data_IF_101508663181
#
_entry.id   IF_101508663181
#
_cell.length_a   1.000
_cell.length_b   1.000
_cell.length_c   1.000
_cell.angle_alpha   90.00
_cell.angle_beta   90.00
_cell.angle_gamma   90.00
#
_symmetry.space_group_name_H-M   'P 1'
#
loop_
_entity.id
_entity.type
_entity.pdbx_description
1 polymer ?
#
# COMPACT_ATOMS: atom_id res chain seq x y z
N UNK A 1 -55.87 -35.39 0.08
CA UNK A 1 -54.58 -35.39 0.26
C UNK A 1 -53.82 -35.25 -0.91
N UNK A 2 -53.20 -33.81 -0.93
CA UNK A 2 -53.10 -33.83 -2.53
C UNK A 2 -51.57 -32.82 -1.75
N UNK A 3 -50.29 -32.85 -2.31
CA UNK A 3 -48.65 -32.52 -1.54
C UNK A 3 -48.80 -31.31 -1.85
N UNK A 4 -47.77 -30.65 -1.04
CA UNK A 4 -47.57 -29.00 -1.44
C UNK A 4 -46.41 -29.02 -2.12
N UNK A 5 -46.61 -28.11 -2.75
CA UNK A 5 -45.36 -27.70 -3.64
C UNK A 5 -44.51 -27.26 -3.52
N UNK A 6 -43.19 -27.64 -3.83
CA UNK A 6 -41.89 -27.21 -3.36
C UNK A 6 -41.82 -25.61 -3.65
N UNK A 7 -40.97 -24.95 -2.26
CA UNK A 7 -40.42 -23.84 -2.32
C UNK A 7 -39.43 -23.20 -3.45
N UNK A 8 -39.20 -21.97 -3.61
CA UNK A 8 -38.44 -21.27 -4.49
C UNK A 8 -37.33 -21.71 -3.69
N UNK A 9 -36.58 -22.20 -4.27
CA UNK A 9 -34.91 -22.68 -4.59
C UNK A 9 -34.32 -20.95 -4.02
N UNK A 10 -33.70 -20.90 -3.13
CA UNK A 10 -33.50 -19.29 -3.13
C UNK A 10 -31.91 -18.86 -4.08
N UNK A 11 -32.06 -18.01 -5.13
CA UNK A 11 -31.34 -17.99 -5.94
C UNK A 11 -29.75 -18.06 -6.05
N UNK A 12 -29.34 -17.21 -4.63
CA UNK A 12 -28.31 -17.26 -3.97
C UNK A 12 -27.75 -18.72 -3.66
N UNK A 13 -28.51 -19.64 -3.75
CA UNK A 13 -28.13 -21.48 -3.40
C UNK A 13 -27.65 -21.88 -4.71
N UNK A 14 -28.42 -21.16 -5.98
CA UNK A 14 -28.17 -21.96 -7.07
C UNK A 14 -26.78 -21.41 -7.56
N UNK A 15 -26.71 -19.84 -7.05
CA UNK A 15 -25.10 -19.54 -7.71
C UNK A 15 -23.77 -20.03 -7.30
N UNK A 16 -24.29 -19.94 -5.51
CA UNK A 16 -23.01 -20.88 -5.19
C UNK A 16 -22.65 -22.24 -5.82
N UNK A 17 -23.94 -23.37 -6.06
CA UNK A 17 -23.94 -24.46 -6.32
C UNK A 17 -23.10 -23.91 -7.87
N UNK A 18 -23.73 -23.14 -8.83
CA UNK A 18 -22.80 -23.34 -9.82
C UNK A 18 -21.27 -22.55 -9.69
N UNK A 19 -20.91 -21.48 -8.72
CA UNK A 19 -19.79 -21.00 -8.74
C UNK A 19 -18.80 -22.37 -8.29
N UNK A 20 -19.35 -23.36 -7.60
CA UNK A 20 -18.64 -24.49 -6.61
C UNK A 20 -18.35 -25.58 -8.16
N UNK A 21 -19.07 -26.00 -8.83
CA UNK A 21 -19.19 -26.42 -10.03
C UNK A 21 -18.43 -26.19 -11.04
N UNK A 22 -17.88 -25.20 -11.04
CA UNK A 22 -17.19 -23.55 -12.23
C UNK A 22 -15.90 -24.22 -11.67
N UNK A 23 -15.61 -23.43 -10.74
CA UNK A 23 -13.98 -23.47 -9.37
C UNK A 23 -13.66 -24.89 -9.59
N UNK A 24 -14.45 -25.73 -8.71
CA UNK A 24 -13.93 -26.90 -8.97
C UNK A 24 -13.07 -27.69 -10.58
N UNK A 25 -14.29 -27.49 -11.41
CA UNK A 25 -13.88 -28.20 -12.95
C UNK A 25 -12.16 -27.34 -13.26
N UNK A 26 -11.97 -25.85 -13.06
CA UNK A 26 -11.09 -25.00 -13.31
C UNK A 26 -9.82 -25.67 -12.38
N UNK A 27 -9.92 -25.68 -11.25
CA UNK A 27 -8.77 -25.94 -10.36
C UNK A 27 -8.28 -27.42 -11.01
N UNK A 28 -9.19 -28.50 -11.19
CA UNK A 28 -8.97 -29.84 -11.36
C UNK A 28 -8.26 -30.03 -12.52
N UNK A 29 -8.54 -29.08 -13.91
CA UNK A 29 -7.62 -28.98 -14.85
C UNK A 29 -6.75 -28.38 -15.04
N UNK A 30 -6.33 -27.53 -13.66
CA UNK A 30 -4.96 -26.48 -13.47
C UNK A 30 -4.42 -27.74 -12.72
N UNK A 31 -4.57 -28.18 -12.00
CA UNK A 31 -3.50 -29.11 -10.79
C UNK A 31 -3.21 -30.58 -11.90
N UNK A 32 -4.29 -30.98 -12.62
CA UNK A 32 -3.31 -31.56 -13.75
C UNK A 32 -1.87 -31.43 -14.98
N UNK A 33 -2.45 -30.03 -14.99
CA UNK A 33 -1.55 -29.66 -16.37
C UNK A 33 -0.17 -29.04 -16.12
N UNK A 34 -0.54 -28.23 -14.43
CA UNK A 34 0.48 -27.70 -13.57
C UNK A 34 1.39 -28.24 -12.87
N UNK A 35 0.78 -29.32 -12.60
CA UNK A 35 0.91 -29.80 -10.79
C UNK A 35 0.74 -29.40 -9.56
N UNK A 36 0.62 -29.98 -8.59
CA UNK A 36 0.22 -29.40 -7.25
C UNK A 36 1.01 -28.34 -6.58
N UNK A 37 2.63 -29.20 -7.18
CA UNK A 37 3.84 -28.48 -6.30
C UNK A 37 4.03 -26.92 -7.07
N UNK A 38 3.59 -26.82 -8.01
CA UNK A 38 3.69 -25.51 -8.80
C UNK A 38 2.57 -24.73 -8.99
N UNK A 39 1.03 -24.81 -7.89
CA UNK A 39 0.13 -24.12 -7.97
C UNK A 39 0.17 -23.04 -7.18
N UNK A 40 1.58 -22.32 -7.29
CA UNK A 40 2.07 -20.98 -6.76
C UNK A 40 0.99 -19.94 -6.97
N UNK A 41 0.61 -19.24 -6.25
CA UNK A 41 -0.84 -17.97 -6.72
C UNK A 41 0.48 -16.35 -5.68
N UNK A 42 -0.13 -15.09 -6.36
CA UNK A 42 0.39 -14.48 -5.82
C UNK A 42 0.32 -14.04 -4.51
N UNK A 43 0.94 -13.26 -3.38
CA UNK A 43 1.11 -12.85 -1.86
C UNK A 43 0.12 -11.85 -1.85
N UNK A 44 -0.63 -11.14 -2.76
CA UNK A 44 -1.39 -9.66 -3.02
C UNK A 44 -2.04 -10.06 -4.27
N UNK A 45 -3.33 -9.60 -4.04
CA UNK A 45 -4.11 -9.65 -5.50
C UNK A 45 -5.13 -8.05 -4.79
N UNK A 46 -4.62 -7.17 -5.76
CA UNK A 46 -5.52 -5.79 -6.02
C UNK A 46 -6.50 -6.03 -6.70
N UNK A 47 -8.33 -6.50 -6.13
CA UNK A 47 -9.15 -6.16 -7.22
C UNK A 47 -9.52 -4.60 -7.51
N UNK A 48 -9.51 -4.15 -8.65
CA UNK A 48 -9.79 -2.69 -9.07
C UNK A 48 -11.27 -2.56 -9.98
N UNK A 49 -12.48 -2.71 -9.17
CA UNK A 49 -13.21 -1.99 -9.59
C UNK A 49 -13.90 -0.73 -9.44
N UNK A 50 -15.31 -0.39 -10.15
CA UNK A 50 -15.60 0.93 -10.40
C UNK A 50 -16.43 1.46 -11.35
N UNK A 51 -17.28 2.14 -11.43
CA UNK A 51 -17.88 2.16 -12.74
C UNK A 51 -17.55 2.42 -14.13
N UNK A 52 -18.06 2.42 -15.28
CA UNK A 52 -17.39 3.09 -16.75
C UNK A 52 -16.84 4.56 -16.18
N UNK A 53 -15.94 5.13 -16.69
CA UNK A 53 -15.49 6.62 -16.43
C UNK A 53 -14.63 6.86 -15.30
N UNK A 54 -15.42 5.68 -14.37
CA UNK A 54 -14.63 6.15 -13.10
C UNK A 54 -12.37 6.40 -12.94
N UNK A 55 -12.41 6.06 -14.37
CA UNK A 55 -10.94 5.95 -14.08
C UNK A 55 -9.42 5.37 -14.16
N UNK A 56 -9.87 4.24 -14.10
CA UNK A 56 -9.72 2.63 -14.09
C UNK A 56 -7.99 2.35 -14.20
N UNK A 57 -7.97 3.09 -15.78
CA UNK A 57 -6.91 2.87 -16.32
C UNK A 57 -5.90 3.43 -16.15
N UNK A 58 -6.59 5.21 -15.86
CA UNK A 58 -5.71 5.74 -15.21
C UNK A 58 -5.06 5.52 -14.05
N UNK A 59 -6.38 5.02 -12.92
CA UNK A 59 -5.16 4.94 -11.67
C UNK A 59 -4.56 3.39 -11.37
N UNK A 60 -5.07 2.34 -11.98
CA UNK A 60 -4.25 1.13 -12.11
C UNK A 60 -2.96 1.35 -12.19
N UNK A 61 -2.10 2.16 -12.83
CA UNK A 61 -0.62 2.14 -13.03
C UNK A 61 -0.13 2.83 -11.51
N UNK A 62 -0.85 4.14 -11.50
CA UNK A 62 -0.90 4.69 -9.83
C UNK A 62 -0.89 3.79 -8.58
N UNK A 63 -1.96 3.03 -8.80
CA UNK A 63 -1.62 2.06 -7.73
C UNK A 63 -1.15 1.02 -7.43
N UNK A 64 -0.59 0.59 -8.42
CA UNK A 64 0.71 -0.49 -8.88
C UNK A 64 2.21 0.40 -8.18
N UNK A 65 2.04 1.24 -9.18
CA UNK A 65 3.05 2.08 -8.13
C UNK A 65 3.64 2.42 -6.84
N UNK A 66 2.11 2.25 -6.25
CA UNK A 66 2.58 3.05 -4.89
C UNK A 66 2.55 1.68 -3.95
N UNK A 67 2.06 0.61 -4.54
CA UNK A 67 2.22 -0.68 -3.63
C UNK A 67 3.72 -1.12 -4.35
N UNK A 68 4.15 -0.75 -5.23
CA UNK A 68 5.70 -0.98 -5.18
C UNK A 68 5.76 -2.43 -6.57
N UNK A 69 4.79 -2.40 -6.83
CA UNK A 69 4.24 -4.05 -8.24
C UNK A 69 5.17 -3.26 -9.27
N UNK A 70 5.56 -4.12 -10.28
CA UNK A 70 6.86 -4.07 -10.93
C UNK A 70 5.90 -5.22 -12.59
N UNK A 71 5.24 -5.95 -12.21
CA UNK A 71 4.46 -6.42 -13.10
C UNK A 71 3.12 -5.78 -14.10
N UNK A 72 3.08 -5.86 -15.23
CA UNK A 72 1.67 -5.57 -16.01
C UNK A 72 0.32 -5.73 -14.85
N UNK A 73 -0.69 -5.11 -14.87
CA UNK A 73 -2.22 -5.19 -14.93
C UNK A 73 -2.76 -6.26 -15.59
N UNK A 74 -3.66 -7.27 -14.87
CA UNK A 74 -4.08 -8.12 -15.55
C UNK A 74 -5.54 -7.82 -15.94
N UNK A 75 -5.52 -6.85 -16.81
CA UNK A 75 -6.86 -6.22 -17.43
C UNK A 75 -8.05 -7.61 -18.19
N UNK A 76 -9.24 -8.04 -17.23
CA UNK A 76 -9.89 -9.22 -17.86
C UNK A 76 -10.56 -8.63 -19.28
N UNK A 77 -11.06 -7.44 -19.94
CA UNK A 77 -11.16 -7.19 -21.03
C UNK A 77 -10.27 -7.97 -22.01
N UNK A 78 -8.65 -7.84 -21.95
CA UNK A 78 -7.17 -8.39 -22.91
C UNK A 78 -7.35 -9.80 -22.56
N UNK A 79 -7.47 -9.89 -21.59
CA UNK A 79 -7.64 -11.88 -21.44
C UNK A 79 -8.35 -12.40 -22.40
N UNK A 80 -9.56 -11.52 -23.05
CA UNK A 80 -10.54 -12.27 -23.49
C UNK A 80 -10.77 -12.04 -25.30
N UNK A 81 -9.75 -11.32 -25.38
CA UNK A 81 -9.52 -11.24 -26.88
C UNK A 81 -7.60 -11.89 -27.55
N UNK A 82 -7.59 -12.90 -26.58
CA UNK A 82 -6.37 -13.63 -26.90
C UNK A 82 -7.11 -15.01 -27.93
N UNK A 83 -6.29 -15.15 -28.48
CA UNK A 83 -6.00 -16.54 -29.26
C UNK A 83 -7.26 -18.23 -28.30
N UNK A 84 -6.47 -18.15 -27.19
CA UNK A 84 -7.95 -19.02 -26.50
C UNK A 84 -8.88 -18.31 -26.24
N UNK A 85 -9.30 -17.44 -25.60
CA UNK A 85 -10.65 -16.69 -25.91
C UNK A 85 -11.37 -16.55 -27.31
N UNK A 86 -10.91 -16.44 -28.34
CA UNK A 86 -11.45 -16.31 -29.64
C UNK A 86 -12.02 -18.04 -29.53
N UNK A 87 -10.83 -19.16 -29.82
CA UNK A 87 -11.50 -20.55 -29.74
C UNK A 87 -12.66 -20.61 -29.43
N UNK A 88 -12.68 -20.55 -28.14
CA UNK A 88 -13.93 -20.63 -26.82
C UNK A 88 -15.28 -19.68 -27.57
N UNK A 89 -15.09 -19.00 -28.09
CA UNK A 89 -16.56 -18.05 -28.86
C UNK A 89 -16.73 -18.82 -30.23
N UNK A 90 -16.00 -18.68 -30.75
CA UNK A 90 -16.10 -19.72 -31.95
C UNK A 90 -17.04 -21.03 -31.81
N UNK A 91 -16.57 -21.54 -30.87
CA UNK A 91 -17.88 -23.00 -30.37
C UNK A 91 -19.16 -22.11 -30.08
N UNK A 92 -19.52 -20.91 -30.13
CA UNK A 92 -20.50 -20.49 -29.89
C UNK A 92 -21.13 -20.30 -28.33
N UNK A 93 -20.45 -20.39 -27.43
CA UNK A 93 -20.31 -19.50 -25.85
C UNK A 93 -19.97 -18.06 -25.93
N UNK A 94 -21.38 -17.64 -25.03
CA UNK A 94 -20.94 -16.04 -24.34
C UNK A 94 -19.77 -16.53 -23.35
N UNK A 95 -19.03 -15.45 -23.23
CA UNK A 95 -17.80 -15.54 -22.37
C UNK A 95 -18.58 -15.58 -21.07
N UNK A 96 -18.54 -16.47 -19.91
CA UNK A 96 -19.29 -17.07 -19.13
C UNK A 96 -18.15 -16.46 -17.79
N UNK A 97 -18.54 -16.77 -17.03
CA UNK A 97 -17.73 -16.79 -15.67
C UNK A 97 -17.07 -18.05 -15.36
N UNK A 98 -16.70 -18.75 -16.10
CA UNK A 98 -15.98 -20.31 -16.20
C UNK A 98 -14.58 -20.39 -16.92
N UNK A 99 -14.96 -19.49 -18.14
CA UNK A 99 -13.92 -18.95 -19.17
C UNK A 99 -13.29 -17.77 -18.47
N UNK A 100 -13.31 -17.02 -18.09
CA UNK A 100 -13.14 -15.67 -17.14
C UNK A 100 -11.94 -16.05 -15.98
N UNK A 101 -12.75 -17.11 -15.37
CA UNK A 101 -12.10 -17.81 -13.72
C UNK A 101 -10.73 -18.53 -14.64
N UNK A 102 -11.06 -19.01 -15.71
CA UNK A 102 -9.70 -20.14 -15.88
C UNK A 102 -9.02 -19.61 -16.63
N UNK A 103 -9.03 -18.68 -17.73
CA UNK A 103 -7.91 -17.82 -18.08
C UNK A 103 -7.11 -17.06 -17.17
N UNK A 104 -8.00 -16.17 -15.80
CA UNK A 104 -7.31 -15.72 -14.67
C UNK A 104 -6.31 -16.39 -13.88
N UNK A 105 -6.94 -17.61 -13.00
CA UNK A 105 -6.05 -18.80 -12.83
C UNK A 105 -5.21 -18.48 -13.29
N UNK A 106 -4.86 -19.52 -14.27
CA UNK A 106 -4.17 -19.45 -15.75
C UNK A 106 -2.78 -18.49 -15.54
N UNK A 107 -3.35 -17.36 -15.92
CA UNK A 107 -2.55 -15.90 -15.32
C UNK A 107 -1.83 -15.68 -14.39
N UNK A 108 -2.22 -15.66 -12.97
CA UNK A 108 -2.11 -15.55 -11.72
C UNK A 108 -1.06 -16.43 -11.26
N UNK A 109 -1.17 -17.92 -12.16
CA UNK A 109 0.41 -18.82 -11.93
C UNK A 109 1.54 -18.29 -12.10
N UNK A 110 1.97 -17.17 -13.23
CA UNK A 110 3.40 -16.98 -13.82
C UNK A 110 3.80 -16.14 -12.95
N UNK A 111 5.10 -16.17 -12.52
CA UNK A 111 6.16 -16.30 -12.01
C UNK A 111 6.32 -14.18 -11.71
N UNK A 112 5.63 -13.51 -12.68
CA UNK A 112 6.11 -12.27 -12.89
C UNK A 112 4.96 -11.80 -11.40
N UNK A 113 3.53 -12.34 -11.31
CA UNK A 113 2.94 -12.36 -10.65
C UNK A 113 3.08 -12.78 -8.99
N UNK A 114 4.04 -13.55 -8.71
CA UNK A 114 4.19 -13.64 -7.69
C UNK A 114 4.20 -13.19 -6.17
N UNK A 115 4.68 -11.76 -6.32
CA UNK A 115 4.59 -10.53 -5.42
C UNK A 115 3.13 -9.67 -5.40
N UNK A 116 2.54 -10.07 -6.63
CA UNK A 116 1.32 -9.63 -6.56
C UNK A 116 0.76 -9.27 -7.46
N UNK A 117 -0.88 -8.96 -7.65
CA UNK A 117 -1.41 -8.62 -9.11
C UNK A 117 -2.31 -7.53 -9.06
N UNK A 118 -2.57 -6.79 -9.58
CA UNK A 118 -3.92 -5.95 -9.75
C UNK A 118 -4.59 -6.68 -10.85
N UNK A 119 -5.53 -6.72 -10.74
CA UNK A 119 -6.69 -7.26 -11.03
C UNK A 119 -7.85 -5.61 -11.75
N UNK A 120 -8.01 -5.65 -12.90
CA UNK A 120 -8.98 -4.55 -13.53
C UNK A 120 -9.72 -5.21 -13.97
N UNK A 121 -11.11 -4.83 -13.51
CA UNK A 121 -12.07 -5.53 -13.63
C UNK A 121 -13.13 -6.75 -13.41
N UNK A 122 -12.25 -7.31 -12.27
CA UNK A 122 -12.77 -8.65 -11.41
C UNK A 122 -12.92 -8.22 -10.22
N UNK A 123 -13.80 -8.48 -9.32
CA UNK A 123 -15.41 -9.52 -10.08
C UNK A 123 -16.16 -8.89 -10.85
N UNK A 124 -16.84 -9.16 -11.46
CA UNK A 124 -18.20 -8.35 -12.36
C UNK A 124 -19.39 -9.23 -11.64
N UNK A 125 -19.81 -10.19 -11.68
CA UNK A 125 -20.64 -11.23 -10.81
C UNK A 125 -20.25 -12.20 -9.72
N UNK A 126 -21.46 -12.36 -8.62
CA UNK A 126 -21.99 -13.07 -7.89
C UNK A 126 -20.94 -14.21 -7.94
N UNK A 127 -21.24 -14.85 -9.07
CA UNK A 127 -20.19 -16.25 -8.92
C UNK A 127 -18.27 -15.96 -9.14
N UNK A 128 -18.34 -15.04 -9.83
CA UNK A 128 -16.98 -14.90 -9.93
C UNK A 128 -16.31 -14.08 -8.58
N UNK A 129 -17.07 -13.55 -7.32
CA UNK A 129 -16.89 -13.02 -6.09
C UNK A 129 -16.42 -14.63 -5.07
N UNK A 130 -17.59 -15.61 -5.43
CA UNK A 130 -17.44 -16.72 -4.68
C UNK A 130 -16.18 -18.14 -5.68
N UNK A 131 -16.21 -17.88 -6.75
CA UNK A 131 -14.73 -18.32 -7.38
C UNK A 131 -13.52 -17.40 -6.67
N UNK A 132 -13.27 -16.62 -6.32
CA UNK A 132 -12.49 -15.78 -5.64
C UNK A 132 -12.32 -16.68 -4.16
N UNK A 133 -13.49 -16.31 -3.37
CA UNK A 133 -14.01 -17.16 -2.26
C UNK A 133 -12.51 -18.87 -2.05
N UNK A 134 -13.17 -19.60 -2.77
CA UNK A 134 -12.63 -20.72 -3.06
C UNK A 134 -11.42 -21.01 -3.43
N UNK A 135 -10.94 -20.05 -4.36
CA UNK A 135 -9.64 -19.66 -4.79
C UNK A 135 -8.46 -19.50 -3.70
N UNK A 136 -8.94 -18.00 -2.76
CA UNK A 136 -8.10 -17.90 -1.30
C UNK A 136 -8.36 -19.25 -0.48
N UNK A 137 -9.47 -20.00 -0.35
CA UNK A 137 -9.54 -21.38 0.67
C UNK A 137 -8.20 -22.38 -0.06
N UNK A 138 -8.34 -22.43 -1.15
CA UNK A 138 -7.68 -23.37 -1.48
C UNK A 138 -5.87 -23.10 -1.53
N UNK A 139 -5.77 -21.50 -1.85
CA UNK A 139 -4.04 -21.52 -1.24
C UNK A 139 -4.09 -21.82 0.05
N UNK A 140 -5.33 -21.24 1.05
CA UNK A 140 -4.79 -21.58 2.54
C UNK A 140 -4.21 -23.05 3.05
N UNK A 141 -5.26 -23.55 1.74
CA UNK A 141 -4.81 -25.24 1.84
C UNK A 141 -3.62 -25.74 1.48
N UNK A 142 -2.86 -25.18 0.52
CA UNK A 142 -1.33 -25.20 -0.08
C UNK A 142 -0.66 -24.55 0.81
N UNK A 143 -0.60 -23.57 1.09
CA UNK A 143 -0.11 -22.96 2.75
C UNK A 143 0.08 -23.42 3.95
N UNK A 144 -1.09 -24.73 4.06
CA UNK A 144 -1.15 -25.55 5.50
C UNK A 144 0.17 -27.20 4.73
N UNK A 145 -0.57 -27.42 3.85
CA UNK A 145 0.24 -28.96 3.43
C UNK A 145 2.03 -28.56 3.08
N UNK A 146 2.35 -27.38 2.71
CA UNK A 146 3.44 -27.14 2.26
C UNK A 146 4.55 -26.72 3.70
N UNK A 147 3.45 -25.96 4.94
CA UNK A 147 4.06 -25.14 5.78
C UNK A 147 5.54 -26.06 6.54
N UNK A 148 5.43 -27.43 6.35
CA UNK A 148 6.70 -28.17 6.84
C UNK A 148 7.48 -28.63 5.46
N UNK A 149 7.73 -28.30 4.39
CA UNK A 149 8.33 -28.90 3.34
C UNK A 149 9.40 -27.83 2.77
N UNK A 150 10.62 -28.06 2.21
CA UNK A 150 11.05 -26.80 1.42
C UNK A 150 10.98 -26.09 0.58
N UNK A 151 9.40 -26.54 0.21
CA UNK A 151 8.60 -25.34 -0.88
C UNK A 151 8.35 -24.52 0.08
N UNK A 152 7.77 -24.31 1.13
CA UNK A 152 7.09 -23.21 2.32
C UNK A 152 6.92 -22.02 1.74
N UNK A 153 8.43 -21.65 0.99
CA UNK A 153 8.59 -19.89 0.98
C UNK A 153 8.05 -20.11 -0.26
N UNK A 154 7.13 -20.92 -0.75
CA UNK A 154 6.40 -20.80 -2.34
C UNK A 154 5.13 -20.61 -2.23
N UNK A 155 4.36 -20.68 -0.52
CA UNK A 155 3.34 -20.93 -0.66
C UNK A 155 2.98 -19.88 0.26
N UNK A 156 2.25 -18.78 0.29
CA UNK A 156 1.83 -18.14 1.05
C UNK A 156 0.46 -17.20 0.90
N UNK A 157 -0.03 -17.16 2.68
CA UNK A 157 -1.01 -16.46 2.49
C UNK A 157 -1.44 -15.68 1.51
N UNK A 158 -2.99 -15.55 0.73
CA UNK A 158 -3.10 -14.19 -0.20
C UNK A 158 -3.56 -12.87 0.86
N UNK A 159 -3.02 -11.41 0.53
CA UNK A 159 -3.45 -10.65 1.06
C UNK A 159 -4.56 -10.05 0.16
N UNK A 160 -5.80 -9.82 0.22
CA UNK A 160 -6.75 -9.22 -0.75
C UNK A 160 -7.46 -7.92 -0.78
N UNK A 161 -7.41 -6.96 -1.61
CA UNK A 161 -7.70 -5.67 -1.27
C UNK A 161 -8.53 -5.49 -2.48
N UNK A 162 -9.96 -5.14 -2.54
CA UNK A 162 -10.78 -4.72 -2.92
C UNK A 162 -11.00 -3.05 -3.31
N UNK A 163 -10.46 -2.42 -4.13
CA UNK A 163 -10.52 -0.95 -4.51
C UNK A 163 -11.31 -0.35 -5.39
N UNK A 164 -12.38 0.11 -5.04
CA UNK A 164 -13.52 0.39 -5.69
C UNK A 164 -13.71 2.09 -5.87
N UNK A 165 -13.30 2.28 -6.92
CA UNK A 165 -13.41 3.53 -7.59
C UNK A 165 -14.73 3.89 -7.91
N UNK A 166 -15.34 4.97 -6.82
CA UNK A 166 -16.77 5.80 -7.09
C UNK A 166 -16.88 6.52 -7.77
N UNK A 167 -17.72 7.22 -8.86
CA UNK A 167 -18.08 8.23 -9.41
C UNK A 167 -19.57 8.25 -9.58
N UNK A 168 -20.13 9.41 -9.78
CA UNK A 168 -21.90 9.36 -9.59
C UNK A 168 -22.10 9.35 -11.50
N UNK A 169 -23.31 8.68 -11.25
CA UNK A 169 -23.99 8.35 -12.54
C UNK A 169 -23.79 9.77 -14.01
N UNK A 170 -23.92 11.26 -13.21
CA UNK A 170 -23.37 11.73 -14.08
C UNK A 170 -21.88 12.36 -14.04
N UNK A 171 -21.32 12.27 -13.39
CA UNK A 171 -19.77 12.10 -13.96
C UNK A 171 -19.69 11.13 -14.50
N UNK A 172 -20.07 10.05 -14.41
CA UNK A 172 -19.65 8.72 -15.46
C UNK A 172 -19.92 8.92 -17.29
N UNK A 173 -21.20 9.80 -17.52
CA UNK A 173 -21.91 10.08 -18.74
C UNK A 173 -20.54 11.02 -19.19
N UNK A 174 -20.96 11.75 -18.56
CA UNK A 174 -19.93 13.48 -19.23
C UNK A 174 -18.84 12.34 -19.35
N UNK A 175 -17.80 12.00 -18.52
CA UNK A 175 -16.25 11.50 -18.93
C UNK A 175 -16.51 10.48 -20.06
N UNK A 176 -17.58 9.59 -20.60
CA UNK A 176 -17.43 8.75 -21.45
C UNK A 176 -17.71 9.54 -22.47
N UNK A 177 -18.34 10.37 -22.81
CA UNK A 177 -18.99 11.31 -23.80
C UNK A 177 -17.60 12.07 -24.24
N UNK A 178 -17.10 12.67 -23.24
CA UNK A 178 -15.84 13.46 -23.18
C UNK A 178 -14.58 12.22 -24.60
N UNK A 179 -14.21 11.44 -23.45
CA UNK A 179 -13.28 10.36 -24.08
C UNK A 179 -13.80 10.17 -25.36
N UNK A 180 -14.84 9.85 -25.94
CA UNK A 180 -15.81 9.48 -27.28
C UNK A 180 -15.16 10.41 -28.06
N UNK A 181 -15.89 11.76 -27.91
CA UNK A 181 -15.19 13.05 -28.79
C UNK A 181 -14.09 12.96 -29.14
N UNK A 182 -12.84 12.98 -27.74
CA UNK A 182 -11.20 12.94 -27.90
C UNK A 182 -10.67 11.80 -28.80
N UNK A 183 -11.36 11.06 -29.08
CA UNK A 183 -10.98 9.61 -29.45
C UNK A 183 -11.34 10.25 -30.90
N UNK A 184 -12.68 10.48 -31.44
CA UNK A 184 -13.06 10.73 -32.82
C UNK A 184 -12.28 11.72 -33.43
N UNK A 185 -11.88 13.27 -32.24
CA UNK A 185 -10.82 14.53 -33.02
C UNK A 185 -9.58 13.63 -33.03
N UNK A 186 -9.06 13.06 -32.77
CA UNK A 186 -7.64 11.77 -33.09
C UNK A 186 -7.85 11.12 -33.98
N UNK A 187 -8.84 10.50 -33.63
CA UNK A 187 -8.80 9.92 -35.26
C UNK A 187 -9.06 10.26 -36.54
N UNK A 188 -9.28 11.60 -36.45
CA UNK A 188 -9.84 12.43 -37.69
C UNK A 188 -8.49 13.15 -37.87
N UNK A 189 -7.78 13.51 -37.38
CA UNK A 189 -6.26 13.66 -38.12
C UNK A 189 -5.32 12.49 -37.88
N UNK A 190 -6.04 11.42 -37.54
CA UNK A 190 -4.78 10.18 -38.29
C UNK A 190 -5.12 10.12 -39.44
N UNK A 191 -6.26 10.62 -39.78
CA UNK A 191 -7.24 10.20 -40.86
C UNK A 191 -6.18 11.52 -41.74
N UNK A 192 -6.61 12.84 -41.67
CA UNK A 192 -5.91 13.66 -42.22
C UNK A 192 -4.23 14.13 -42.72
N UNK A 193 -4.00 13.62 -41.50
CA UNK A 193 -1.73 13.18 -41.53
C UNK A 193 -1.18 12.16 -42.35
N UNK A 194 -2.03 10.86 -41.79
CA UNK A 194 -2.00 9.97 -42.35
C UNK A 194 -0.50 9.16 -41.00
N UNK A 195 -0.70 10.21 -39.81
CA UNK A 195 0.68 10.09 -38.85
C UNK A 195 -0.18 9.39 -37.21
N UNK A 196 -0.23 8.56 -36.75
CA UNK A 196 -0.54 7.45 -35.54
C UNK A 196 -1.61 6.76 -35.92
N UNK A 197 -1.97 5.63 -35.31
CA UNK A 197 -3.11 4.84 -35.06
C UNK A 197 -4.32 5.40 -34.72
N UNK A 198 -5.13 4.52 -35.29
CA UNK A 198 -6.60 4.97 -35.36
C UNK A 198 -6.63 3.87 -33.80
N UNK A 199 -7.74 4.75 -33.30
CA UNK A 199 -8.30 4.48 -32.11
C UNK A 199 -9.80 3.67 -31.97
N UNK A 200 -10.13 2.63 -31.39
CA UNK A 200 -11.32 1.90 -31.31
C UNK A 200 -11.98 3.09 -30.53
N UNK A 201 -13.53 3.27 -31.36
CA UNK A 201 -14.50 4.15 -30.81
C UNK A 201 -15.52 3.23 -30.04
N UNK A 202 -15.76 3.57 -29.40
CA UNK A 202 -16.82 2.80 -28.08
C UNK A 202 -18.55 3.10 -28.78
N UNK A 203 -19.20 1.96 -28.99
CA UNK A 203 -20.54 2.54 -29.03
C UNK A 203 -21.19 3.66 -27.79
N UNK A 204 -20.65 3.05 -26.18
CA UNK A 204 -21.15 3.06 -25.56
C UNK A 204 -20.73 5.02 -25.25
N UNK A 205 -19.95 4.93 -25.88
CA UNK A 205 -19.39 6.63 -25.83
C UNK A 205 -19.81 8.01 -26.61
N UNK A 206 -20.19 7.44 -28.05
CA UNK A 206 -21.27 8.12 -29.01
C UNK A 206 -22.75 8.31 -28.24
N UNK A 207 -23.22 7.97 -27.02
CA UNK A 207 -24.62 8.56 -27.15
C UNK A 207 -25.05 8.26 -25.60
N UNK A 208 -25.53 9.74 -24.73
CA UNK A 208 -25.92 9.23 -23.33
C UNK A 208 -26.84 8.71 -22.87
N UNK A 209 -27.68 7.87 -24.04
CA UNK A 209 -28.50 6.72 -23.35
C UNK A 209 -27.77 5.43 -23.42
N UNK A 210 -26.10 5.36 -24.15
CA UNK A 210 -25.87 4.29 -24.30
C UNK A 210 -25.15 4.21 -23.03
N UNK A 211 -24.05 5.54 -22.55
CA UNK A 211 -23.84 5.58 -21.12
C UNK A 211 -24.28 5.36 -19.98
N UNK A 212 -25.92 5.89 -20.12
CA UNK A 212 -26.72 5.67 -19.01
C UNK A 212 -26.55 4.40 -19.14
N UNK A 213 -26.93 3.59 -19.54
CA UNK A 213 -27.50 2.30 -19.95
C UNK A 213 -26.31 1.72 -19.52
N UNK A 214 -25.05 1.39 -19.87
CA UNK A 214 -24.09 1.06 -19.69
C UNK A 214 -23.84 1.24 -18.09
N UNK A 215 -23.67 2.79 -17.37
CA UNK A 215 -23.52 2.85 -15.97
C UNK A 215 -24.93 2.27 -15.33
N UNK A 216 -26.33 1.60 -15.42
CA UNK A 216 -27.04 0.76 -14.98
C UNK A 216 -26.63 -0.59 -15.37
N UNK A 217 -25.92 -0.97 -16.18
CA UNK A 217 -25.81 -2.26 -16.15
C UNK A 217 -24.36 -2.96 -14.97
N UNK A 218 -23.75 -1.56 -14.74
CA UNK A 218 -22.89 -1.66 -13.80
C UNK A 218 -23.43 -1.80 -12.07
N UNK A 219 -24.58 -0.88 -11.79
CA UNK A 219 -25.25 -0.66 -11.17
C UNK A 219 -26.01 -1.86 -10.73
N UNK A 220 -26.53 -2.35 -11.65
CA UNK A 220 -27.44 -3.56 -11.09
C UNK A 220 -26.82 -4.96 -10.99
N UNK A 221 -25.55 -5.00 -11.38
CA UNK A 221 -24.75 -6.46 -11.79
C UNK A 221 -23.55 -6.38 -10.77
N UNK A 222 -22.67 -5.61 -11.23
CA UNK A 222 -21.57 -5.36 -10.57
C UNK A 222 -21.00 -4.54 -9.81
N UNK A 223 -21.84 -3.54 -8.90
CA UNK A 223 -22.07 -3.07 -7.94
C UNK A 223 -22.46 -3.83 -6.76
N UNK A 224 -23.26 -4.81 -6.72
CA UNK A 224 -23.21 -5.68 -5.39
C UNK A 224 -22.48 -7.08 -5.36
N UNK A 225 -21.82 -7.10 -6.17
CA UNK A 225 -20.93 -8.24 -6.42
C UNK A 225 -19.21 -7.31 -5.66
N UNK A 226 -19.17 -6.15 -6.16
CA UNK A 226 -18.18 -5.48 -5.33
C UNK A 226 -18.00 -5.12 -3.91
N UNK A 227 -19.75 -4.93 -3.58
CA UNK A 227 -20.10 -4.15 -2.31
C UNK A 227 -19.99 -5.62 -1.25
N UNK A 228 -20.29 -6.84 -1.91
CA UNK A 228 -20.27 -8.11 -1.11
C UNK A 228 -18.72 -8.26 -0.71
N UNK A 229 -17.81 -7.87 -1.29
CA UNK A 229 -16.26 -7.97 -0.86
C UNK A 229 -15.49 -7.40 0.41
N UNK A 230 -16.67 -6.50 0.74
CA UNK A 230 -16.60 -5.29 1.96
C UNK A 230 -16.53 -6.62 3.13
N UNK A 231 -17.66 -7.48 3.33
CA UNK A 231 -17.57 -8.44 4.30
C UNK A 231 -16.56 -9.32 4.78
N UNK A 232 -15.75 -9.35 3.63
CA UNK A 232 -14.50 -10.86 3.43
C UNK A 232 -13.16 -10.15 3.29
N UNK A 233 -12.70 -9.02 2.62
CA UNK A 233 -11.42 -8.88 2.12
C UNK A 233 -11.35 -7.10 2.74
N UNK A 234 -10.33 -6.80 2.70
CA UNK A 234 -9.72 -5.09 2.66
C UNK A 234 -10.54 -4.16 1.93
N UNK A 235 -11.29 -3.57 2.07
CA UNK A 235 -12.19 -3.00 1.02
C UNK A 235 -11.88 -1.30 1.08
N UNK A 236 -11.56 -0.86 -0.13
CA UNK A 236 -11.07 1.20 0.06
C UNK A 236 -12.11 1.23 -0.76
N UNK A 237 -13.01 2.00 -0.40
CA UNK A 237 -13.89 2.83 -0.97
C UNK A 237 -13.73 4.37 -1.53
N UNK A 238 -12.95 4.80 -2.62
CA UNK A 238 -12.40 5.91 -2.98
C UNK A 238 -13.12 6.29 -4.02
N UNK A 239 -13.32 7.44 -3.49
CA UNK A 239 -13.92 8.93 -4.23
C UNK A 239 -13.12 9.48 -5.31
N UNK A 240 -13.58 9.34 -6.91
CA UNK A 240 -12.98 9.40 -7.85
C UNK A 240 -13.64 10.70 -8.55
N UNK A 241 -14.42 11.29 -8.10
CA UNK A 241 -15.31 12.67 -8.51
C UNK A 241 -14.33 13.73 -8.91
N UNK A 242 -13.02 14.26 -8.81
CA UNK A 242 -12.14 15.28 -8.74
C UNK A 242 -11.44 15.10 -9.86
N UNK A 243 -9.77 15.50 -9.77
CA UNK A 243 -9.07 15.26 -11.03
C UNK A 243 -8.20 14.20 -10.33
N UNK A 244 -7.02 14.32 -11.09
CA UNK A 244 -6.46 12.90 -10.87
C UNK A 244 -5.56 12.54 -9.72
N UNK A 245 -4.55 13.96 -9.55
CA UNK A 245 -4.09 14.62 -8.43
C UNK A 245 -4.79 14.36 -6.91
N UNK A 246 -6.14 14.46 -7.35
CA UNK A 246 -7.29 14.57 -5.71
C UNK A 246 -7.31 13.07 -5.61
N UNK A 247 -7.94 12.09 -6.63
CA UNK A 247 -8.14 10.84 -6.80
C UNK A 247 -6.54 10.08 -6.52
N UNK A 248 -5.90 10.44 -7.12
CA UNK A 248 -4.16 10.09 -6.21
C UNK A 248 -4.09 10.00 -4.13
N UNK A 249 -4.57 11.40 -3.99
CA UNK A 249 -4.15 11.43 -3.02
C UNK A 249 -5.36 10.79 -2.11
N UNK A 250 -6.12 10.42 -2.64
CA UNK A 250 -7.28 9.83 -1.49
C UNK A 250 -6.75 8.08 -1.85
N UNK A 251 -6.29 7.78 -2.90
CA UNK A 251 -6.12 6.40 -3.29
C UNK A 251 -4.49 6.12 -2.18
N UNK A 252 -3.93 7.05 -1.90
CA UNK A 252 -2.44 7.01 -1.04
C UNK A 252 -3.09 6.76 0.34
N UNK A 253 -4.08 7.61 1.15
CA UNK A 253 -4.80 8.01 1.97
C UNK A 253 -5.49 6.49 2.74
N UNK A 254 -6.33 5.92 1.74
CA UNK A 254 -7.11 4.66 1.94
C UNK A 254 -5.46 3.20 1.85
N UNK A 255 -4.97 3.33 1.13
CA UNK A 255 -3.45 2.34 1.55
C UNK A 255 -2.59 2.55 2.54
N UNK A 256 -2.85 4.09 3.08
CA UNK A 256 -1.53 4.12 4.48
C UNK A 256 -2.43 3.44 5.53
N UNK A 257 -3.70 3.65 5.62
CA UNK A 257 -4.72 3.36 6.43
C UNK A 257 -4.26 1.69 6.99
N UNK A 258 -4.79 0.62 6.40
CA UNK A 258 -4.30 -0.72 6.10
C UNK A 258 -3.17 -0.81 6.32
N UNK A 259 -1.80 -0.36 6.18
CA UNK A 259 -0.60 -0.90 5.58
C UNK A 259 -0.17 -1.59 6.98
N UNK A 260 -1.02 -1.31 8.07
CA UNK A 260 -0.59 -2.03 9.49
C UNK A 260 -1.52 -3.82 9.81
N UNK A 261 -2.15 -3.43 8.50
CA UNK A 261 -2.98 -5.08 9.17
C UNK A 261 -2.65 -6.17 7.81
N UNK A 262 -1.89 -6.08 6.95
CA UNK A 262 -1.06 -6.67 5.99
C UNK A 262 -0.10 -7.90 6.42
N UNK A 263 0.23 -7.88 7.47
CA UNK A 263 0.93 -8.55 8.02
C UNK A 263 0.37 -10.09 8.70
N UNK A 264 1.57 -10.94 8.46
CA UNK A 264 0.90 -12.29 8.74
C UNK A 264 0.65 -11.87 10.49
N UNK A 265 -0.51 -12.62 10.89
CA UNK A 265 -0.45 -12.35 12.55
C UNK A 265 0.16 -12.59 13.29
N UNK A 266 1.20 -13.43 13.06
CA UNK A 266 2.71 -13.52 13.78
C UNK A 266 3.46 -12.50 14.18
N UNK A 267 3.55 -12.09 12.80
CA UNK A 267 4.79 -10.70 12.53
C UNK A 267 3.68 -9.45 12.62
N UNK A 268 2.75 -9.26 12.76
CA UNK A 268 1.26 -8.52 13.43
C UNK A 268 1.76 -8.51 14.71
N UNK A 269 1.80 -9.75 15.62
CA UNK A 269 1.82 -9.66 17.00
C UNK A 269 2.89 -8.82 18.07
N UNK A 270 4.57 -9.47 16.85
CA UNK A 270 5.76 -8.84 16.85
C UNK A 270 5.99 -7.23 17.18
N UNK A 271 5.09 -6.62 15.83
CA UNK A 271 5.21 -5.71 15.44
C UNK A 271 4.40 -4.55 16.12
N UNK A 272 2.63 -4.84 16.73
CA UNK A 272 2.37 -4.14 16.58
C UNK A 272 2.68 -3.01 18.01
N UNK A 273 3.79 -3.65 19.22
CA UNK A 273 4.03 -2.66 20.15
C UNK A 273 4.94 -1.69 19.81
N UNK A 274 5.33 -1.17 18.58
CA UNK A 274 5.98 -0.11 17.62
C UNK A 274 5.58 0.69 17.43
N UNK A 275 5.18 2.08 17.92
CA UNK A 275 3.95 3.08 16.68
C UNK A 275 4.87 3.10 15.22
N UNK A 276 3.80 3.57 14.77
CA UNK A 276 4.45 4.26 13.58
C UNK A 276 4.78 5.37 14.00
N UNK A 277 5.75 5.73 12.50
CA UNK A 277 6.64 6.95 12.39
C UNK A 277 5.57 8.83 12.35
N UNK A 278 4.00 7.97 11.70
CA UNK A 278 3.37 8.62 12.28
C UNK A 278 2.62 9.29 12.79
N UNK A 279 2.64 7.78 13.82
CA UNK A 279 1.52 8.16 15.41
C UNK A 279 2.63 9.17 15.89
N UNK A 280 3.82 8.71 15.78
CA UNK A 280 5.13 9.46 16.76
C UNK A 280 4.92 11.05 16.92
N UNK A 281 4.40 11.25 15.26
CA UNK A 281 4.59 12.66 15.10
C UNK A 281 3.65 13.53 15.38
N UNK A 282 2.42 12.99 15.26
CA UNK A 282 0.73 13.62 15.65
C UNK A 282 0.70 14.28 16.68
N UNK A 283 0.98 13.85 17.54
CA UNK A 283 1.21 14.85 19.48
C UNK A 283 2.97 15.13 19.74
N UNK A 284 3.83 15.03 19.01
CA UNK A 284 5.41 15.27 19.25
C UNK A 284 5.35 16.53 19.95
N UNK A 285 4.41 17.49 19.64
CA UNK A 285 4.88 18.95 20.40
C UNK A 285 3.88 18.71 21.09
N UNK A 286 2.75 18.30 21.25
CA UNK A 286 2.04 18.76 22.79
C UNK A 286 2.81 17.73 24.28
N UNK A 287 3.48 16.46 23.54
CA UNK A 287 4.15 15.67 24.55
C UNK A 287 5.45 16.30 24.72
N UNK A 288 6.36 17.30 23.73
CA UNK A 288 7.64 17.68 24.56
C UNK A 288 7.15 18.99 25.29
N UNK A 289 6.58 19.76 24.98
CA UNK A 289 5.65 21.04 25.97
C UNK A 289 5.34 20.49 27.02
N UNK A 290 4.91 19.11 27.32
CA UNK A 290 4.09 18.59 28.58
C UNK A 290 5.80 18.19 29.16
N UNK A 291 6.59 17.71 28.45
CA UNK A 291 8.03 17.31 29.23
C UNK A 291 8.81 18.58 29.70
N UNK A 292 8.83 19.27 28.82
CA UNK A 292 9.63 21.25 29.39
C UNK A 292 8.60 21.30 30.83
N UNK A 293 7.68 21.48 30.30
CA UNK A 293 6.61 21.70 31.87
C UNK A 293 7.17 21.11 32.97
N UNK A 294 6.94 19.64 32.67
CA UNK A 294 7.48 18.94 34.05
C UNK A 294 8.96 19.04 34.16
N UNK A 295 9.82 19.42 32.99
CA UNK A 295 11.01 19.14 33.94
C UNK A 295 11.57 20.93 34.62
N UNK A 296 10.56 21.67 34.44
CA UNK A 296 10.61 23.11 35.04
C UNK A 296 10.52 22.66 36.33
N UNK A 297 8.88 22.11 36.59
CA UNK A 297 8.41 21.87 37.56
C UNK A 297 8.82 20.47 38.48
N UNK A 298 9.56 19.55 38.32
CA UNK A 298 10.21 18.20 38.96
C UNK A 298 11.54 17.96 39.00
N UNK A 299 12.42 18.94 38.10
CA UNK A 299 13.83 18.92 38.30
C UNK A 299 14.37 20.60 37.45
N UNK A 300 13.87 21.22 38.39
CA UNK A 300 14.12 22.43 38.11
C UNK A 300 15.67 22.86 38.22
N UNK A 301 16.17 22.17 39.02
CA UNK A 301 17.81 22.93 39.09
C UNK A 301 18.72 22.30 38.21
N UNK A 302 18.49 20.72 37.71
CA UNK A 302 18.97 20.09 36.49
C UNK A 302 18.93 20.47 35.52
N UNK A 303 17.59 21.10 35.15
CA UNK A 303 16.68 22.23 33.76
C UNK A 303 17.54 23.38 33.46
N UNK A 304 17.58 23.64 34.97
CA UNK A 304 18.69 25.42 35.07
C UNK A 304 19.97 25.24 34.59
N UNK A 305 20.87 24.06 34.85
CA UNK A 305 22.16 24.07 34.44
C UNK A 305 22.15 23.20 33.08
N UNK A 306 21.09 22.46 32.67
CA UNK A 306 21.05 22.35 31.23
C UNK A 306 20.93 23.95 30.46
N UNK A 307 20.17 24.64 30.34
CA UNK A 307 20.02 26.04 29.66
C UNK A 307 21.18 26.75 29.87
N UNK A 308 22.06 26.55 30.87
CA UNK A 308 23.22 27.08 31.36
C UNK A 308 24.43 27.10 30.22
N UNK A 309 24.67 25.45 30.46
CA UNK A 309 25.29 24.99 29.80
C UNK A 309 25.24 25.04 28.08
N UNK A 310 24.04 25.36 27.71
CA UNK A 310 24.06 25.35 26.44
C UNK A 310 23.41 26.97 26.07
N UNK A 311 23.71 27.79 26.95
CA UNK A 311 23.59 29.44 26.51
C UNK A 311 25.34 29.30 26.72
N UNK A 312 26.28 28.73 27.71
CA UNK A 312 27.44 29.45 27.63
C UNK A 312 28.62 28.53 26.61
N UNK A 313 28.17 27.03 26.45
CA UNK A 313 29.11 26.16 25.76
C UNK A 313 28.67 26.13 24.20
N UNK A 314 26.80 25.90 23.84
CA UNK A 314 27.06 25.70 23.14
C UNK A 314 25.95 26.65 21.80
N UNK A 315 25.39 27.94 22.43
CA UNK A 315 25.24 28.77 21.37
C UNK A 315 26.64 29.61 20.69
N UNK A 316 27.72 29.81 21.72
CA UNK A 316 28.55 30.74 20.70
C UNK A 316 28.86 29.80 19.43
N UNK A 317 29.04 28.44 19.62
CA UNK A 317 29.69 27.57 18.35
C UNK A 317 28.27 27.80 17.41
N UNK A 318 27.01 27.50 18.01
CA UNK A 318 25.54 27.31 16.94
C UNK A 318 25.72 28.51 16.06
N UNK A 319 26.04 30.05 16.92
CA UNK A 319 25.87 30.94 15.84
C UNK A 319 27.19 31.16 15.28
N UNK A 320 27.85 30.58 15.46
CA UNK A 320 29.64 30.94 14.61
C UNK A 320 29.29 29.95 13.31
N UNK A 321 28.10 28.86 13.20
CA UNK A 321 27.73 27.85 11.99
C UNK A 321 26.33 28.51 12.03
N UNK A 322 26.10 29.39 12.07
CA UNK A 322 24.96 30.08 11.40
C UNK A 322 24.58 29.88 9.83
N UNK A 323 25.96 30.47 9.14
CA UNK A 323 25.71 30.18 7.48
C UNK A 323 25.62 28.12 7.43
N UNK A 324 26.11 27.74 7.72
CA UNK A 324 26.47 25.78 7.62
C UNK A 324 24.97 25.26 8.06
N UNK A 325 24.60 25.89 9.00
CA UNK A 325 22.81 25.77 9.72
C UNK A 325 23.33 23.54 10.22
N UNK A 326 25.01 23.85 10.31
CA UNK A 326 25.53 22.54 11.02
C UNK A 326 26.58 22.98 12.25
N UNK A 327 26.51 22.62 13.54
CA UNK A 327 27.61 22.62 14.13
C UNK A 327 27.65 21.13 14.81
N UNK A 328 28.64 20.78 15.51
CA UNK A 328 29.07 20.03 16.15
C UNK A 328 30.12 20.37 17.70
N UNK A 329 29.43 20.07 18.52
CA UNK A 329 30.03 20.51 19.94
C UNK A 329 30.02 19.56 20.86
N UNK A 330 31.66 19.55 21.08
CA UNK A 330 31.92 18.17 22.34
C UNK A 330 31.89 18.47 23.71
N UNK A 331 31.13 18.20 24.67
CA UNK A 331 30.82 18.37 25.81
C UNK A 331 31.44 17.25 26.70
N UNK A 332 32.52 17.62 27.93
CA UNK A 332 33.20 16.43 28.78
C UNK A 332 32.28 16.98 30.66
N UNK A 333 31.18 17.80 29.96
CA UNK A 333 29.83 17.70 31.13
C UNK A 333 29.75 16.96 31.78
N UNK A 334 30.04 17.21 33.41
CA UNK A 334 29.27 15.79 34.34
C UNK A 334 27.82 15.81 34.53
N UNK A 335 27.26 16.73 33.71
CA UNK A 335 25.49 16.69 33.80
C UNK A 335 25.00 16.13 32.76
N UNK A 336 25.64 15.76 31.43
CA UNK A 336 25.20 14.88 30.63
C UNK A 336 25.85 13.47 31.14
N UNK A 337 26.20 12.95 32.37
CA UNK A 337 26.23 11.55 32.55
C UNK A 337 25.02 11.06 32.94
N UNK A 338 23.77 11.89 33.46
CA UNK A 338 22.60 11.67 33.95
C UNK A 338 21.91 11.38 32.37
N UNK A 339 21.23 10.44 32.59
CA UNK A 339 20.48 10.63 30.88
C UNK A 339 19.45 11.22 30.72
N UNK A 340 18.51 11.89 32.34
CA UNK A 340 17.66 12.80 32.11
C UNK A 340 18.15 14.27 31.47
N UNK A 341 19.26 14.59 32.10
CA UNK A 341 19.57 15.57 31.01
C UNK A 341 19.85 16.22 29.89
N UNK A 342 20.53 14.72 29.40
CA UNK A 342 20.53 14.20 27.83
C UNK A 342 19.19 14.89 26.97
N UNK A 343 18.34 14.14 28.00
CA UNK A 343 16.72 14.35 27.28
C UNK A 343 16.12 15.60 27.41
N UNK A 344 16.69 16.47 28.33
CA UNK A 344 16.31 18.00 28.48
C UNK A 344 17.26 18.52 27.38
N UNK A 345 18.25 18.43 26.93
CA UNK A 345 19.20 19.00 26.31
C UNK A 345 18.37 18.65 24.71
N UNK A 346 18.30 17.67 24.50
CA UNK A 346 17.05 17.57 23.07
C UNK A 346 16.15 17.83 22.79
N UNK A 347 15.34 18.15 24.21
CA UNK A 347 13.90 18.37 24.01
C UNK A 347 14.21 20.50 23.72
N UNK A 348 15.01 20.81 24.72
CA UNK A 348 15.34 22.36 24.77
C UNK A 348 15.88 22.81 23.82
N UNK A 349 16.49 21.86 22.66
CA UNK A 349 17.27 22.12 21.02
C UNK A 349 15.57 21.98 20.09
N UNK A 350 15.18 20.94 20.55
CA UNK A 350 13.52 20.49 19.11
C UNK A 350 12.53 21.46 19.75
N UNK A 351 12.56 22.19 20.52
CA UNK A 351 11.46 23.28 21.22
C UNK A 351 12.27 24.59 20.36
N UNK A 352 13.60 24.83 20.61
CA UNK A 352 14.05 25.76 19.78
C UNK A 352 14.34 25.56 18.29
N UNK A 353 13.81 24.80 17.93
CA UNK A 353 13.64 24.20 16.17
C UNK A 353 15.32 24.13 16.06
N UNK A 354 15.68 23.62 16.67
CA UNK A 354 17.21 22.76 16.19
C UNK A 354 17.30 21.23 16.23
N UNK A 355 17.27 19.80 15.48
CA UNK A 355 17.92 19.59 15.26
C UNK A 355 19.05 18.51 15.89
N UNK A 356 18.85 18.14 16.99
CA UNK A 356 20.16 17.64 17.93
C UNK A 356 20.14 15.99 18.09
N UNK A 357 21.54 15.66 17.67
CA UNK A 357 21.45 14.18 18.15
C UNK A 357 22.95 14.12 18.54
N UNK A 358 22.66 13.21 20.24
CA UNK A 358 24.37 13.38 21.10
C UNK A 358 24.40 11.80 21.27
N UNK A 359 25.67 11.94 20.63
CA UNK A 359 26.87 10.43 20.89
C UNK A 359 27.33 10.40 22.36
N UNK A 360 27.45 9.31 22.98
CA UNK A 360 28.11 9.26 23.95
C UNK A 360 29.23 8.43 23.29
N UNK A 361 30.50 9.37 23.98
CA UNK A 361 32.20 8.46 23.38
C UNK A 361 32.75 8.28 24.92
N UNK A 362 33.19 7.01 25.14
CA UNK A 362 34.11 6.54 25.88
C UNK A 362 35.60 6.14 25.46
N UNK A 363 36.56 6.55 26.07
CA UNK A 363 38.21 6.82 25.24
C UNK A 363 38.81 5.78 26.94
N UNK A 364 38.96 5.07 26.53
CA UNK A 364 40.24 4.77 27.92
C UNK A 364 41.80 5.16 27.37
N UNK A 365 42.25 6.57 28.26
CA UNK A 365 43.29 6.92 28.18
C UNK A 365 44.25 6.00 29.22
N UNK A 366 46.04 5.46 28.35
CA UNK A 366 46.53 5.20 29.49
C UNK A 366 47.31 6.57 30.14
N UNK A 367 47.07 5.52 31.54
CA UNK A 367 47.60 6.95 31.95
C UNK A 367 49.12 6.44 33.11
N UNK A 368 49.07 5.17 33.26
CA UNK A 368 50.06 4.36 33.78
C UNK A 368 50.56 3.14 33.55
N UNK A 369 51.46 2.66 33.48
CA UNK A 369 51.95 1.38 33.23
C UNK A 369 52.70 0.55 34.32
N UNK A 370 52.33 -0.71 34.94
CA UNK A 370 53.22 -0.87 35.70
C UNK A 370 54.29 -2.07 34.96
N UNK A 371 55.48 -1.42 36.01
CA UNK A 371 56.95 -2.03 35.16
C UNK A 371 57.01 -3.45 35.83
N UNK A 372 56.65 -4.00 36.62
CA UNK A 372 56.24 -5.39 37.01
C UNK A 372 55.55 -6.19 36.58
N UNK A 373 54.30 -5.59 36.34
CA UNK A 373 53.16 -6.87 35.98
C UNK A 373 52.88 -6.39 34.11
N UNK A 374 53.50 -5.51 33.99
CA UNK A 374 53.44 -4.90 32.11
C UNK A 374 51.96 -4.27 32.04
N UNK A 375 50.96 -4.15 33.67
CA UNK A 375 49.63 -3.93 33.09
C UNK A 375 49.64 -2.38 32.88
N UNK A 376 48.91 -1.83 31.54
CA UNK A 376 48.92 -0.46 31.41
C UNK A 376 47.14 -0.32 32.39
N UNK A 377 47.21 0.50 33.44
CA UNK A 377 45.91 1.55 34.04
C UNK A 377 45.29 2.44 33.27
N UNK A 378 44.40 2.50 32.71
CA UNK A 378 43.68 3.56 31.98
C UNK A 378 42.79 4.18 32.84
N UNK A 379 42.48 5.23 32.66
CA UNK A 379 41.52 6.28 32.90
C UNK A 379 40.24 6.83 31.95
N UNK A 380 38.87 6.37 31.98
CA UNK A 380 37.88 6.19 31.51
C UNK A 380 37.87 8.10 31.45
N UNK A 381 37.35 8.46 30.22
CA UNK A 381 37.32 10.34 29.48
C UNK A 381 35.95 9.71 28.76
N UNK A 382 34.78 10.16 28.85
CA UNK A 382 33.48 10.37 28.53
C UNK A 382 33.43 11.38 27.74
N UNK A 383 33.46 11.32 26.63
CA UNK A 383 32.98 12.66 26.16
C UNK A 383 31.96 12.91 25.38
N UNK A 384 30.89 13.43 25.16
CA UNK A 384 29.37 13.87 24.57
C UNK A 384 29.67 14.81 23.15
N UNK A 385 29.06 14.13 22.21
CA UNK A 385 29.44 14.44 20.77
C UNK A 385 28.14 14.95 20.51
N UNK A 386 27.84 16.53 20.18
CA UNK A 386 26.22 16.74 20.18
C UNK A 386 25.94 17.48 18.56
N UNK A 387 25.31 16.74 17.63
CA UNK A 387 25.46 17.68 16.46
C UNK A 387 24.23 18.36 16.00
N UNK A 388 24.55 19.51 15.92
CA UNK A 388 23.04 20.09 16.08
C UNK A 388 22.80 20.40 14.69
N UNK A 389 21.74 20.75 13.89
CA UNK A 389 21.58 20.94 12.49
C UNK A 389 20.00 21.71 12.72
N UNK A 390 20.15 22.70 12.12
CA UNK A 390 19.22 24.14 11.64
C UNK A 390 19.13 24.71 10.22
N UNK A 391 18.24 25.64 9.57
CA UNK A 391 18.30 26.41 9.07
C UNK A 391 19.25 27.73 9.02
N UNK A 392 20.21 26.84 7.54
CA UNK A 392 21.10 27.86 7.76
C UNK A 392 20.30 29.55 6.58
N UNK A 393 21.49 30.29 6.72
CA UNK A 393 21.34 31.86 6.18
C UNK A 393 20.97 31.66 4.76
N UNK A 394 19.99 31.99 3.69
CA UNK A 394 20.13 31.81 2.36
C UNK A 394 21.24 32.42 1.23
N UNK A 395 22.17 33.15 2.18
CA UNK A 395 22.85 34.29 1.51
C UNK A 395 23.65 33.45 0.64
N UNK A 396 24.14 32.60 0.45
CA UNK A 396 25.07 31.63 0.01
C UNK A 396 24.55 30.62 -0.96
N UNK A 397 23.19 30.90 -1.61
CA UNK A 397 22.97 29.21 -2.66
C UNK A 397 23.01 30.53 -3.95
N UNK A 398 24.50 30.02 -4.18
CA UNK A 398 24.56 30.15 -5.65
C UNK A 398 24.28 28.91 -6.61
#
# INVERSE_FOLDING_TARGET
MSAPEPLPTDVHDLEIKDAQLIFKSVWDRLEEEVGHENLRFPKELILLGGAPGAGKGTHTRFVMKARGLTCPPIVISDLLVTPEAAAIKDAGGMVGDKEVISILLRRLLHEEFRDGAVLDGFPRTGVQVECLKLLVDRIDQLYTEFAETPLAINFRRPTIHAMVLFVTEKTSIERQLFRGQQIAAHNREVEETGIGKILPLRTTDLSEDAARRRYRVFKEKTWDALQSLKEIYHYHFINAEGPIEEVEANIVKELQYQSSMELDPRTYDRLQPLPLAEEIVIHARQLLVKRLDSYELEHTATFIRCVDVIQEKFMPIIKRHALSGRAHVNSEDALFQDPLALSMLIDIFAERGYHAVVDKHIQEIPVRLDLQTGEIHRKEKTVFRVQINFKGSPIRRG
#
